data_IF_913394306597
#
_entry.id   IF_913394306597
#
_cell.length_a   1.000
_cell.length_b   1.000
_cell.length_c   1.000
_cell.angle_alpha   90.00
_cell.angle_beta   90.00
_cell.angle_gamma   90.00
#
_symmetry.space_group_name_H-M   'P 1'
#
loop_
_entity.id
_entity.type
_entity.pdbx_description
1 polymer ?
#
# COMPACT_ATOMS: atom_id res chain seq x y z
N UNK A 1 0.15 -50.88 -42.05
CA UNK A 1 0.93 -49.70 -41.24
C UNK A 1 0.70 -49.90 -39.23
N UNK A 2 1.36 -49.48 -38.94
CA UNK A 2 1.32 -50.12 -37.86
C UNK A 2 0.52 -48.82 -36.65
N UNK A 3 -0.31 -49.09 -35.85
CA UNK A 3 -1.22 -48.13 -34.95
C UNK A 3 -0.01 -47.26 -33.86
N UNK A 4 1.22 -47.88 -34.01
CA UNK A 4 2.16 -47.21 -33.10
C UNK A 4 3.25 -45.85 -34.43
N UNK A 5 2.67 -45.64 -35.10
CA UNK A 5 3.06 -44.83 -36.53
C UNK A 5 1.96 -43.29 -36.15
N UNK A 6 0.65 -44.08 -36.26
CA UNK A 6 0.07 -42.67 -36.18
C UNK A 6 -0.08 -41.39 -34.77
N UNK A 7 0.35 -42.52 -34.00
CA UNK A 7 0.66 -41.33 -32.68
C UNK A 7 1.22 -40.46 -32.80
N UNK A 8 2.63 -40.87 -33.21
CA UNK A 8 4.05 -40.21 -33.33
C UNK A 8 3.64 -39.11 -34.83
N UNK A 9 2.60 -39.58 -35.77
CA UNK A 9 2.38 -38.51 -36.58
C UNK A 9 1.38 -37.59 -35.88
N UNK A 10 0.44 -37.32 -35.23
CA UNK A 10 -0.60 -36.36 -34.77
C UNK A 10 -0.63 -35.83 -33.28
N UNK A 11 0.79 -36.48 -32.79
CA UNK A 11 2.04 -35.65 -31.92
C UNK A 11 2.40 -34.40 -32.71
N UNK A 12 3.46 -34.83 -33.62
CA UNK A 12 4.13 -34.39 -34.35
C UNK A 12 3.50 -32.85 -35.37
N UNK A 13 1.74 -33.06 -35.50
CA UNK A 13 1.14 -32.23 -36.06
C UNK A 13 0.67 -30.79 -34.89
N UNK A 14 0.64 -31.20 -33.37
CA UNK A 14 0.27 -30.47 -32.37
C UNK A 14 1.08 -29.53 -31.81
N UNK A 15 2.24 -29.52 -32.56
CA UNK A 15 3.90 -28.84 -32.06
C UNK A 15 4.27 -27.77 -33.08
N UNK A 16 3.50 -27.50 -34.00
CA UNK A 16 3.47 -26.48 -35.25
C UNK A 16 2.35 -25.37 -34.41
N UNK A 17 2.22 -25.44 -33.38
CA UNK A 17 1.69 -23.62 -32.46
C UNK A 17 2.80 -23.16 -32.55
N UNK A 18 2.40 -21.82 -34.10
CA UNK A 18 2.80 -20.26 -34.04
C UNK A 18 3.45 -20.38 -33.00
N UNK A 19 4.84 -20.15 -32.69
CA UNK A 19 5.69 -18.81 -31.90
C UNK A 19 5.55 -17.55 -32.28
N UNK A 20 3.88 -17.00 -32.37
CA UNK A 20 4.24 -15.81 -31.69
C UNK A 20 5.32 -15.69 -31.03
N UNK A 21 6.65 -14.89 -31.70
CA UNK A 21 7.31 -14.38 -30.92
C UNK A 21 6.98 -13.41 -30.37
N UNK A 22 6.52 -13.57 -29.34
CA UNK A 22 6.56 -12.51 -27.94
C UNK A 22 7.62 -11.34 -27.97
N UNK A 23 8.09 -10.35 -28.38
CA UNK A 23 8.75 -9.44 -28.86
C UNK A 23 9.14 -8.63 -27.46
N UNK A 24 10.07 -9.15 -26.42
CA UNK A 24 10.51 -8.95 -25.57
C UNK A 24 10.20 -7.17 -25.17
N UNK A 25 9.23 -6.72 -24.84
CA UNK A 25 9.58 -5.56 -24.67
C UNK A 25 10.61 -4.87 -23.94
N UNK A 26 11.85 -4.38 -24.54
CA UNK A 26 12.38 -3.66 -23.78
C UNK A 26 12.27 -2.60 -22.46
N UNK A 27 12.51 -2.71 -21.29
CA UNK A 27 12.14 -2.46 -19.97
C UNK A 27 12.99 -0.87 -20.64
N UNK A 28 12.67 0.45 -20.47
CA UNK A 28 13.13 1.63 -20.29
C UNK A 28 13.46 1.99 -18.76
N UNK A 29 12.23 1.56 -17.79
CA UNK A 29 12.52 1.89 -16.60
C UNK A 29 11.95 0.70 -16.00
N UNK A 30 12.59 0.15 -15.21
CA UNK A 30 12.31 -0.96 -13.83
C UNK A 30 11.28 -0.43 -13.17
N UNK A 31 10.32 -1.38 -12.82
CA UNK A 31 9.31 -1.53 -12.00
C UNK A 31 9.89 -0.55 -10.17
N UNK A 32 9.41 0.16 -9.72
CA UNK A 32 9.80 0.76 -8.38
C UNK A 32 9.14 0.50 -7.28
N UNK A 33 9.13 0.49 -6.43
CA UNK A 33 8.25 0.57 -5.11
C UNK A 33 8.32 1.04 -4.16
N UNK A 34 7.46 2.19 -4.06
CA UNK A 34 8.48 3.71 -2.75
C UNK A 34 7.18 3.42 -1.76
N UNK A 35 7.82 4.25 -1.00
CA UNK A 35 7.58 4.43 0.80
C UNK A 35 6.30 5.21 0.67
N UNK A 36 5.59 5.17 1.29
CA UNK A 36 4.16 6.33 1.78
C UNK A 36 3.92 5.93 3.34
N UNK A 37 3.82 7.21 3.65
CA UNK A 37 3.66 7.38 5.22
C UNK A 37 2.49 6.76 5.54
N UNK A 38 2.22 6.60 6.32
CA UNK A 38 0.91 5.70 7.06
C UNK A 38 0.76 5.77 8.44
N UNK A 39 -0.46 5.54 8.56
CA UNK A 39 -0.46 5.40 10.32
C UNK A 39 -0.38 3.87 10.53
N UNK A 40 -0.67 3.76 12.07
CA UNK A 40 -0.81 1.89 12.27
C UNK A 40 -1.05 1.99 13.50
N UNK A 41 -1.91 0.75 14.16
CA UNK A 41 -2.10 0.72 15.26
C UNK A 41 -1.96 -0.94 15.73
N UNK A 42 -1.40 -1.03 16.69
CA UNK A 42 -1.18 -2.30 17.69
C UNK A 42 -2.01 -2.57 18.21
N UNK A 43 -2.33 -3.94 18.56
CA UNK A 43 -3.62 -4.06 19.98
C UNK A 43 -2.48 -5.58 20.58
N UNK A 44 -1.97 -5.58 21.52
CA UNK A 44 -1.28 -6.64 22.07
C UNK A 44 -1.74 -7.26 23.34
N UNK A 45 -1.88 -8.62 23.70
CA UNK A 45 -1.75 -8.96 25.06
C UNK A 45 -0.74 -9.79 25.23
N UNK A 46 -0.37 -10.27 26.64
CA UNK A 46 0.73 -11.19 26.94
C UNK A 46 0.73 -11.39 28.81
N UNK A 47 2.08 -11.19 28.71
CA UNK A 47 2.39 -11.24 30.29
C UNK A 47 3.73 -10.40 30.67
N UNK A 48 3.31 -9.80 31.33
CA UNK A 48 4.65 -8.96 32.38
C UNK A 48 4.97 -10.11 33.62
N UNK A 49 5.99 -9.22 33.87
CA UNK A 49 7.22 -10.34 35.27
C UNK A 49 7.80 -8.80 35.55
N UNK A 50 7.75 -8.49 36.51
CA UNK A 50 8.16 -7.55 37.88
C UNK A 50 9.55 -7.98 38.40
N UNK A 51 10.00 -7.36 38.10
CA UNK A 51 11.80 -7.99 38.85
C UNK A 51 11.59 -8.23 40.63
N UNK A 52 11.66 -9.32 41.37
CA UNK A 52 11.55 -8.82 42.64
C UNK A 52 12.43 -10.43 43.17
N UNK A 53 12.56 -10.40 44.54
CA UNK A 53 12.97 -11.37 45.40
C UNK A 53 12.83 -12.58 45.05
N UNK A 54 10.87 -13.25 44.57
CA UNK A 54 10.48 -14.46 44.72
C UNK A 54 10.79 -15.24 43.15
N UNK A 55 10.72 -16.19 43.38
CA UNK A 55 10.98 -16.89 41.81
C UNK A 55 10.02 -16.39 40.94
N UNK A 56 10.85 -16.56 39.86
CA UNK A 56 10.50 -15.87 38.04
C UNK A 56 8.88 -15.91 38.13
N UNK A 57 8.29 -17.17 37.99
CA UNK A 57 6.75 -17.81 37.81
C UNK A 57 6.11 -16.98 38.42
N UNK A 58 6.36 -16.92 39.72
CA UNK A 58 5.37 -16.20 41.11
C UNK A 58 4.98 -14.92 40.48
N UNK A 59 6.19 -13.99 39.99
CA UNK A 59 6.20 -12.56 39.80
C UNK A 59 5.63 -12.45 38.39
N UNK A 60 4.90 -13.92 37.10
CA UNK A 60 4.43 -13.51 36.22
C UNK A 60 2.65 -13.19 36.32
N UNK A 61 2.39 -11.94 35.79
CA UNK A 61 1.06 -10.94 36.02
C UNK A 61 0.58 -10.97 34.30
N UNK A 62 -0.60 -10.86 33.86
CA UNK A 62 -1.22 -10.56 32.57
C UNK A 62 -0.94 -9.23 32.32
N UNK A 63 -0.95 -8.53 30.85
CA UNK A 63 -0.57 -7.30 30.15
C UNK A 63 -1.11 -7.43 29.29
N UNK A 64 -1.60 -6.52 28.89
CA UNK A 64 -2.26 -5.76 27.43
C UNK A 64 -1.65 -4.29 27.00
N UNK A 65 -1.44 -4.22 25.54
CA UNK A 65 -1.26 -2.77 24.96
C UNK A 65 -1.70 -2.22 23.93
N UNK A 66 -2.19 -1.20 23.54
CA UNK A 66 -3.09 -0.35 22.41
C UNK A 66 -1.94 0.46 22.16
N UNK A 67 -1.32 0.68 21.25
CA UNK A 67 -0.87 1.91 20.19
C UNK A 67 -1.06 2.36 19.31
N UNK A 68 -1.22 3.88 18.98
CA UNK A 68 -1.19 4.34 17.72
C UNK A 68 0.41 4.83 17.04
N UNK A 69 0.30 4.59 15.93
CA UNK A 69 1.71 4.98 15.34
C UNK A 69 1.66 5.61 13.88
N UNK A 70 2.73 6.45 13.65
CA UNK A 70 2.83 6.91 12.42
C UNK A 70 4.10 6.93 12.06
N UNK A 71 4.06 5.93 10.43
CA UNK A 71 5.46 5.53 10.00
C UNK A 71 5.92 6.88 9.06
N UNK A 72 6.70 7.60 9.18
CA UNK A 72 7.40 8.59 8.60
C UNK A 72 8.27 8.72 7.26
N UNK A 73 9.01 7.48 7.90
CA UNK A 73 10.33 7.31 7.24
C UNK A 73 10.13 5.78 6.87
N UNK A 74 10.79 5.35 5.49
CA UNK A 74 10.83 3.77 5.60
C UNK A 74 11.68 3.23 6.81
N UNK A 75 12.63 3.38 7.86
CA UNK A 75 12.96 2.70 8.71
C UNK A 75 12.83 3.44 9.63
N UNK A 76 11.40 4.71 9.83
CA UNK A 76 11.43 5.66 11.73
C UNK A 76 10.01 5.76 11.45
N UNK A 77 9.37 5.65 12.27
CA UNK A 77 8.55 5.81 13.26
C UNK A 77 7.86 6.37 14.82
N UNK A 78 7.28 6.62 15.15
CA UNK A 78 6.66 6.93 16.30
C UNK A 78 5.58 6.53 16.74
N UNK A 79 5.58 6.02 18.08
CA UNK A 79 4.54 5.39 18.13
C UNK A 79 3.66 6.22 19.79
N UNK A 80 2.47 6.25 19.99
CA UNK A 80 2.05 6.70 21.51
C UNK A 80 1.10 4.96 21.85
N UNK A 81 1.02 5.03 23.14
CA UNK A 81 0.00 4.06 23.15
C UNK A 81 -0.41 4.08 24.55
N UNK A 82 -0.82 2.89 25.68
CA UNK A 82 -1.04 2.60 26.64
C UNK A 82 -1.04 1.17 26.79
N UNK A 83 -0.40 0.89 28.30
CA UNK A 83 0.01 -0.24 28.55
C UNK A 83 -0.56 -0.52 29.64
N UNK A 84 -0.97 -1.49 30.29
CA UNK A 84 -0.86 -2.23 31.83
C UNK A 84 -1.81 -3.85 32.19
N UNK A 85 -1.86 -3.34 33.18
CA UNK A 85 -3.32 -4.28 34.04
C UNK A 85 -2.44 -5.03 35.31
N UNK A 86 -1.92 -5.36 35.50
CA UNK A 86 -1.43 -6.56 36.50
C UNK A 86 -0.35 -5.83 36.50
N UNK A 87 0.42 -6.04 38.15
CA UNK A 87 1.71 -6.11 38.45
C UNK A 87 1.56 -7.30 39.30
N UNK A 88 3.00 -7.75 39.98
CA UNK A 88 2.89 -8.93 41.23
C UNK A 88 4.64 -8.39 42.21
N UNK A 89 4.26 -8.44 43.14
CA UNK A 89 5.44 -8.16 44.44
C UNK A 89 5.09 -9.34 45.33
N UNK A 90 6.57 -9.26 46.07
CA UNK A 90 6.79 -10.53 47.31
C UNK A 90 7.52 -10.42 47.94
N UNK A 91 7.20 -10.45 49.18
CA UNK A 91 7.88 -10.00 50.51
C UNK A 91 8.13 -11.67 50.76
N UNK A 92 9.48 -11.65 51.64
CA UNK A 92 10.09 -12.91 51.35
C UNK A 92 10.12 -13.99 52.70
N UNK A 93 10.37 -13.34 53.62
CA UNK A 93 10.37 -13.67 54.98
C UNK A 93 9.91 -13.00 55.98
N UNK A 94 8.35 -14.11 56.70
CA UNK A 94 8.04 -15.36 55.59
C UNK A 94 7.73 -14.74 54.04
N UNK A 95 7.32 -15.45 53.10
CA UNK A 95 6.40 -14.49 52.23
C UNK A 95 5.39 -14.88 51.93
N UNK A 96 5.01 -13.98 51.58
CA UNK A 96 3.86 -12.74 51.22
C UNK A 96 3.63 -12.22 49.36
N UNK A 97 2.96 -13.15 48.73
CA UNK A 97 2.98 -12.56 47.71
C UNK A 97 1.93 -11.59 47.81
N UNK A 98 2.15 -10.14 46.88
CA UNK A 98 0.83 -9.26 46.77
C UNK A 98 0.33 -8.85 44.65
N UNK A 99 -0.19 -8.62 44.57
CA UNK A 99 -0.60 -7.79 43.44
C UNK A 99 -1.23 -6.15 43.61
N UNK A 100 -1.21 -5.77 42.16
CA UNK A 100 -1.31 -4.37 41.66
C UNK A 100 -2.02 -4.07 40.87
N UNK A 101 -2.56 -2.85 40.46
CA UNK A 101 -2.69 -3.17 38.79
C UNK A 101 -2.23 -1.48 38.49
N UNK A 102 -1.95 -1.43 37.39
CA UNK A 102 -0.75 -0.21 36.49
C UNK A 102 -1.34 0.18 35.08
N UNK A 103 -1.30 1.29 34.73
CA UNK A 103 -1.56 1.79 33.80
C UNK A 103 -1.04 2.65 33.36
N UNK A 104 0.63 2.35 31.86
CA UNK A 104 0.95 3.27 31.64
C UNK A 104 1.11 3.95 30.11
N UNK A 105 0.75 5.36 30.37
CA UNK A 105 0.81 5.73 28.79
C UNK A 105 2.20 6.32 28.32
N UNK A 106 2.73 6.14 26.85
CA UNK A 106 3.90 5.74 26.23
C UNK A 106 3.98 6.31 25.62
N UNK A 107 5.02 6.91 24.44
CA UNK A 107 5.77 7.56 23.77
C UNK A 107 6.99 6.68 23.43
N UNK A 108 6.94 6.12 22.10
CA UNK A 108 8.48 5.55 21.95
C UNK A 108 8.57 6.14 20.42
N UNK A 109 9.97 6.12 19.89
CA UNK A 109 10.30 6.02 18.48
C UNK A 109 10.59 4.53 18.49
N UNK A 110 10.27 4.36 16.72
CA UNK A 110 10.43 2.91 16.38
C UNK A 110 11.39 2.72 14.93
N UNK A 111 12.66 2.01 15.22
CA UNK A 111 13.09 1.73 14.49
C UNK A 111 12.92 0.71 13.54
N UNK A 112 12.55 0.30 12.33
CA UNK A 112 12.50 -0.77 11.77
C UNK A 112 14.20 -1.57 11.46
N UNK A 113 14.51 -2.53 11.53
CA UNK A 113 16.06 -2.67 11.38
C UNK A 113 16.00 -3.71 10.29
N UNK A 114 14.97 -4.13 9.76
CA UNK A 114 15.62 -4.79 8.46
C UNK A 114 15.13 -3.71 7.21
N UNK A 115 14.32 -2.94 7.51
CA UNK A 115 14.10 -1.78 6.51
C UNK A 115 15.62 -1.31 6.50
N UNK A 116 16.45 -0.52 7.56
CA UNK A 116 17.84 0.14 7.96
C UNK A 116 18.30 -1.06 7.44
N UNK A 117 18.95 -2.21 7.34
CA UNK A 117 20.17 -3.05 7.54
C UNK A 117 19.56 -3.92 5.75
N UNK A 118 18.30 -3.80 5.33
CA UNK A 118 17.84 -4.71 4.03
C UNK A 118 17.44 -3.49 2.96
N UNK A 119 17.22 -2.77 3.36
CA UNK A 119 16.64 -1.60 2.36
C UNK A 119 14.98 -2.05 2.66
N UNK A 120 14.33 -0.82 1.96
CA UNK A 120 12.71 -1.07 1.78
C UNK A 120 12.09 -1.95 1.37
N UNK A 121 11.45 -2.89 1.58
CA UNK A 121 10.76 -4.15 1.13
C UNK A 121 9.37 -4.02 1.68
N UNK A 122 8.15 -3.61 0.92
CA UNK A 122 7.11 -3.72 1.28
C UNK A 122 6.33 -5.30 1.94
N UNK A 123 6.90 -5.81 0.77
CA UNK A 123 6.20 -7.20 0.89
C UNK A 123 6.86 -8.34 1.39
N UNK A 124 8.07 -7.61 2.29
CA UNK A 124 8.92 -8.51 3.15
C UNK A 124 7.86 -9.51 4.10
N UNK A 125 8.25 -10.57 4.64
CA UNK A 125 7.08 -12.01 5.19
C UNK A 125 7.74 -10.79 6.95
N UNK A 126 8.82 -11.14 7.39
CA UNK A 126 9.40 -10.96 8.14
C UNK A 126 9.95 -9.39 8.99
N UNK A 127 9.33 -8.39 9.51
CA UNK A 127 9.97 -7.44 9.35
C UNK A 127 10.49 -7.16 11.59
N UNK A 128 11.68 -6.75 11.56
CA UNK A 128 12.15 -6.88 13.33
C UNK A 128 12.55 -5.51 13.47
N UNK A 129 12.04 -4.98 14.48
CA UNK A 129 11.98 -3.49 14.91
C UNK A 129 12.73 -3.26 16.31
N UNK A 130 13.09 -2.16 16.50
CA UNK A 130 13.33 -1.72 17.61
C UNK A 130 12.68 -0.39 18.36
N UNK A 131 12.76 -0.08 19.60
CA UNK A 131 12.19 0.99 20.16
C UNK A 131 13.15 1.41 21.73
N UNK A 132 12.74 2.83 21.68
CA UNK A 132 12.67 3.68 22.87
C UNK A 132 12.04 4.63 23.00
N UNK A 133 11.31 4.51 24.07
CA UNK A 133 10.63 5.66 24.62
C UNK A 133 10.51 6.02 26.24
N UNK A 134 9.32 6.51 26.74
CA UNK A 134 9.44 7.15 27.93
C UNK A 134 7.60 6.65 27.97
N UNK A 135 7.69 6.63 29.24
CA UNK A 135 6.16 6.50 29.69
C UNK A 135 5.98 7.24 31.02
N UNK A 136 4.84 7.14 31.21
CA UNK A 136 3.61 8.14 32.78
C UNK A 136 3.33 6.41 33.37
N UNK A 137 3.54 6.05 33.96
CA UNK A 137 3.40 5.01 34.92
C UNK A 137 2.33 5.33 36.19
N UNK A 138 1.04 4.85 36.19
CA UNK A 138 0.07 4.78 37.23
C UNK A 138 -0.23 3.22 37.93
N UNK A 139 0.21 3.32 39.03
CA UNK A 139 -0.68 2.28 39.95
C UNK A 139 -1.29 2.42 40.48
N UNK A 140 -2.25 1.38 41.27
CA UNK A 140 -3.52 1.90 41.76
C UNK A 140 -3.58 0.04 41.91
N UNK A 141 -4.81 -0.17 43.11
CA UNK A 141 -5.29 -0.94 43.64
C UNK A 141 -3.92 -2.02 44.14
N UNK A 142 -3.56 -1.38 45.70
CA UNK A 142 -2.49 -2.12 46.00
C UNK A 142 -3.06 -2.22 47.72
N UNK A 143 -4.58 -2.67 47.67
CA UNK A 143 -4.84 -2.92 48.96
C UNK A 143 -3.85 -4.29 49.86
N UNK A 144 -3.57 -5.38 48.43
CA UNK A 144 -3.11 -6.62 49.15
C UNK A 144 -1.67 -6.16 50.04
N UNK A 145 -0.67 -4.98 48.89
CA UNK A 145 0.54 -4.62 50.31
C UNK A 145 0.44 -3.75 51.27
N UNK A 146 -0.58 -2.74 51.37
CA UNK A 146 -1.32 -2.76 52.49
C UNK A 146 -1.58 -3.04 53.47
N UNK A 147 -2.16 -4.29 53.66
CA UNK A 147 -2.46 -5.31 54.35
C UNK A 147 -1.27 -6.35 55.36
N UNK A 148 -0.28 -6.37 54.18
CA UNK A 148 0.95 -6.99 54.43
C UNK A 148 1.67 -5.96 55.68
N UNK A 149 1.71 -4.38 55.01
CA UNK A 149 2.36 -3.41 55.80
C UNK A 149 1.75 -3.59 57.02
N UNK A 150 0.36 -3.68 57.26
CA UNK A 150 -0.18 -3.74 57.95
C UNK A 150 -0.27 -4.68 59.28
N UNK A 151 0.64 -5.94 58.85
CA UNK A 151 0.68 -6.99 59.33
C UNK A 151 1.99 -6.96 59.89
N UNK A 152 2.75 -5.78 60.00
CA UNK A 152 3.76 -5.48 60.79
C UNK A 152 5.24 -6.16 60.10
N UNK A 153 5.04 -5.85 58.48
CA UNK A 153 6.00 -6.26 57.01
C UNK A 153 6.02 -4.81 57.22
N UNK A 154 7.09 -3.72 56.93
CA UNK A 154 7.37 -2.93 56.66
C UNK A 154 7.42 -2.32 54.92
N UNK A 155 6.62 -2.40 54.24
CA UNK A 155 7.36 -2.07 52.53
C UNK A 155 8.36 -1.09 52.55
N UNK A 156 8.91 -0.25 52.60
CA UNK A 156 9.26 0.89 52.74
C UNK A 156 9.13 2.46 51.95
N UNK A 157 8.51 1.62 50.51
CA UNK A 157 7.89 2.53 49.73
C UNK A 157 6.23 2.15 49.39
N UNK A 158 5.54 2.11 50.36
CA UNK A 158 4.15 1.23 50.64
C UNK A 158 3.48 3.07 49.70
N UNK A 159 2.52 2.50 48.79
CA UNK A 159 1.69 3.55 48.27
C UNK A 159 0.16 2.70 48.65
N UNK A 160 -0.53 3.78 49.10
CA UNK A 160 -2.13 3.43 49.28
C UNK A 160 -3.18 4.07 48.25
N UNK A 161 -2.70 5.42 47.33
CA UNK A 161 -3.68 6.21 46.33
C UNK A 161 -2.57 5.35 45.77
N UNK A 162 -3.40 5.98 44.03
CA UNK A 162 -2.93 6.34 42.95
C UNK A 162 -1.67 6.72 42.93
N UNK A 163 -0.18 6.64 42.36
CA UNK A 163 0.50 6.75 42.17
C UNK A 163 1.43 7.01 41.30
N UNK A 164 1.84 8.19 40.62
CA UNK A 164 2.52 8.32 39.43
C UNK A 164 3.84 8.25 39.29
N UNK A 165 4.44 7.69 38.25
CA UNK A 165 5.76 7.39 38.07
C UNK A 165 6.78 7.53 36.98
N UNK A 166 7.76 8.18 36.82
CA UNK A 166 8.06 7.92 35.12
C UNK A 166 8.60 7.07 35.03
N UNK A 167 8.49 5.53 33.89
CA UNK A 167 8.89 4.65 33.33
C UNK A 167 10.34 5.18 31.90
N UNK A 168 11.26 4.37 32.32
CA UNK A 168 12.40 4.47 30.46
C UNK A 168 12.11 3.09 30.38
N UNK A 169 11.56 3.46 28.48
CA UNK A 169 11.26 2.28 28.05
C UNK A 169 12.18 1.78 26.81
N UNK A 170 12.33 0.59 26.43
CA UNK A 170 13.15 -0.06 26.26
C UNK A 170 12.54 -1.65 25.13
N UNK A 171 12.52 -1.73 23.99
CA UNK A 171 12.50 -3.04 23.51
C UNK A 171 12.53 -3.09 22.23
N UNK A 172 12.17 -4.37 21.72
CA UNK A 172 12.22 -5.39 20.32
C UNK A 172 11.09 -6.25 19.76
N UNK A 173 11.03 -6.32 18.42
CA UNK A 173 9.52 -7.10 18.06
C UNK A 173 9.94 -7.54 16.65
N UNK A 174 8.99 -8.27 16.07
CA UNK A 174 8.92 -8.63 14.96
C UNK A 174 7.57 -8.52 14.22
N UNK A 175 6.97 -8.09 13.31
CA UNK A 175 5.75 -8.32 12.25
C UNK A 175 5.94 -9.07 11.17
N UNK A 176 4.95 -10.30 11.29
CA UNK A 176 4.61 -10.95 10.50
C UNK A 176 3.23 -11.05 10.03
N UNK A 177 4.08 -10.41 8.35
CA UNK A 177 3.15 -10.14 7.54
C UNK A 177 2.37 -11.11 6.89
N UNK A 178 0.79 -10.73 6.97
CA UNK A 178 0.00 -11.45 6.55
C UNK A 178 -0.76 -10.98 5.05
N UNK A 179 -0.78 -9.50 5.13
CA UNK A 179 -1.20 -9.32 3.68
C UNK A 179 -1.06 -7.46 4.08
N UNK A 180 -1.22 -6.87 2.96
CA UNK A 180 -1.01 -5.40 3.00
C UNK A 180 -0.81 -4.60 4.20
N UNK A 181 -2.41 -4.98 4.74
CA UNK A 181 -3.22 -3.92 6.37
C UNK A 181 -2.53 -4.18 7.45
N UNK A 182 -2.28 -6.04 7.25
CA UNK A 182 -2.15 -7.04 8.71
C UNK A 182 -1.14 -7.86 9.01
N UNK A 183 -0.26 -7.76 10.34
CA UNK A 183 0.62 -8.61 10.56
C UNK A 183 0.35 -9.15 11.91
N UNK A 184 0.67 -10.37 12.65
CA UNK A 184 0.95 -10.20 13.43
C UNK A 184 2.25 -10.00 14.41
N UNK A 185 1.84 -9.03 15.06
CA UNK A 185 2.67 -8.66 16.06
C UNK A 185 3.53 -9.21 17.17
N UNK A 186 4.68 -9.43 17.35
CA UNK A 186 5.18 -10.29 18.64
C UNK A 186 6.71 -9.50 19.13
N UNK A 187 6.36 -8.78 20.42
CA UNK A 187 6.75 -8.08 20.89
C UNK A 187 7.50 -8.09 22.66
N UNK A 188 9.07 -7.85 22.75
CA UNK A 188 9.36 -7.88 24.06
C UNK A 188 10.14 -6.30 24.69
N UNK A 189 9.45 -5.78 25.74
CA UNK A 189 9.83 -4.83 26.07
C UNK A 189 10.45 -4.96 27.41
N UNK A 190 11.36 -3.73 28.14
CA UNK A 190 11.88 -3.63 29.22
C UNK A 190 11.27 -2.20 29.81
N UNK A 191 10.82 -1.94 31.17
CA UNK A 191 10.25 -0.84 31.79
C UNK A 191 11.12 -0.61 32.69
N UNK A 192 11.93 0.60 33.13
CA UNK A 192 12.81 0.83 33.74
C UNK A 192 11.82 1.91 34.76
N UNK A 193 11.55 1.49 35.96
CA UNK A 193 10.78 2.41 36.64
C UNK A 193 11.21 2.85 38.32
N UNK A 194 10.76 3.96 38.88
CA UNK A 194 11.37 4.03 40.25
C UNK A 194 11.18 3.20 41.33
N UNK A 195 11.98 3.10 42.60
CA UNK A 195 11.87 2.38 43.32
C UNK A 195 10.61 1.89 44.04
N UNK A 196 9.76 2.85 43.43
CA UNK A 196 8.62 2.70 44.27
C UNK A 196 7.09 2.51 43.50
N UNK A 197 7.66 1.60 42.97
CA UNK A 197 6.63 1.32 41.66
C UNK A 197 6.16 -0.69 42.48
N UNK A 198 6.97 -1.72 42.94
CA UNK A 198 6.50 -2.64 44.05
C UNK A 198 6.39 -2.11 45.07
N UNK A 199 6.29 -1.43 46.11
CA UNK A 199 6.47 -0.86 47.09
C UNK A 199 6.78 -1.23 48.19
N UNK A 200 8.25 -2.00 47.85
CA UNK A 200 9.14 -2.34 48.50
C UNK A 200 10.21 -1.16 48.30
N UNK A 201 11.65 -1.04 48.94
CA UNK A 201 12.37 -0.40 48.94
C UNK A 201 14.18 -1.18 49.25
N UNK A 202 14.33 -1.42 47.67
CA UNK A 202 15.65 -1.88 47.10
C UNK A 202 16.34 -1.04 47.29
N UNK A 203 16.53 0.25 46.78
CA UNK A 203 17.45 1.44 46.62
C UNK A 203 18.19 0.81 44.93
N UNK A 204 17.49 0.52 44.36
CA UNK A 204 17.57 0.13 42.98
C UNK A 204 16.14 0.81 42.12
N UNK A 205 16.72 0.96 40.64
CA UNK A 205 15.07 0.66 40.05
C UNK A 205 14.18 -0.14 39.60
N UNK A 206 13.21 -0.25 39.71
CA UNK A 206 12.11 -1.79 39.62
C UNK A 206 12.49 -1.77 37.86
N UNK A 207 12.47 -2.95 37.70
CA UNK A 207 12.32 -3.49 36.21
C UNK A 207 10.88 -3.79 35.98
N UNK A 208 10.39 -3.77 35.23
CA UNK A 208 9.48 -4.59 34.51
C UNK A 208 9.51 -4.87 32.90
N UNK A 209 9.44 -6.64 32.72
CA UNK A 209 9.57 -7.11 31.76
C UNK A 209 8.04 -7.72 30.58
N UNK A 210 7.55 -7.32 29.71
CA UNK A 210 6.74 -7.97 29.17
C UNK A 210 6.96 -8.11 27.74
N UNK A 211 6.31 -9.62 27.31
CA UNK A 211 5.75 -10.31 26.37
C UNK A 211 4.67 -10.15 25.72
N UNK A 212 4.66 -9.58 24.66
CA UNK A 212 3.11 -9.23 23.83
C UNK A 212 2.90 -10.13 22.73
N UNK A 213 1.86 -10.23 22.48
CA UNK A 213 1.62 -10.81 20.96
C UNK A 213 0.19 -10.28 20.66
N UNK A 214 0.22 -10.05 19.50
CA UNK A 214 -0.64 -9.10 19.10
C UNK A 214 -0.80 -8.85 17.27
N UNK A 215 -1.82 -7.78 16.95
CA UNK A 215 -1.80 -7.46 15.65
C UNK A 215 -1.23 -5.95 15.47
N UNK A 216 -0.81 -5.49 14.39
CA UNK A 216 -0.39 -4.62 13.69
C UNK A 216 -1.14 -4.40 12.24
N UNK A 217 -2.14 -3.36 12.51
CA UNK A 217 -2.73 -2.77 11.54
C UNK A 217 -2.20 -1.14 10.59
N UNK A 218 -2.09 -1.63 9.76
CA UNK A 218 -1.73 -0.16 8.71
C UNK A 218 -2.93 0.43 8.19
N UNK A 219 -3.19 1.69 8.81
CA UNK A 219 -4.29 2.60 7.97
C UNK A 219 -3.87 2.58 6.15
N UNK A 220 -4.19 1.73 5.57
CA UNK A 220 -4.12 1.75 4.03
C UNK A 220 -2.27 1.06 3.61
N UNK A 221 -2.19 1.41 2.27
CA UNK A 221 -0.92 0.55 1.77
C UNK A 221 -0.14 1.26 2.08
N UNK A 222 1.25 0.96 3.06
CA UNK A 222 2.74 1.75 3.18
C UNK A 222 3.39 1.91 1.72
N UNK A 223 3.05 1.93 0.84
CA UNK A 223 3.59 1.63 -0.66
C UNK A 223 2.67 2.12 -1.49
N UNK A 224 3.48 2.88 -2.96
CA UNK A 224 3.46 3.12 -4.12
C UNK A 224 4.09 2.06 -4.75
N UNK A 225 3.27 1.36 -6.17
CA UNK A 225 3.99 0.58 -6.81
C UNK A 225 4.34 1.45 -8.52
N UNK A 226 5.16 1.93 -8.69
CA UNK A 226 5.50 2.39 -9.87
C UNK A 226 5.81 1.19 -11.04
N UNK A 227 4.75 1.42 -12.14
CA UNK A 227 4.98 0.05 -13.23
C UNK A 227 6.30 0.48 -13.66
N UNK A 228 6.67 -0.71 -14.52
CA UNK A 228 7.88 -0.34 -15.17
C UNK A 228 7.37 0.69 -16.71
N UNK A 229 8.10 1.62 -17.29
CA UNK A 229 8.73 2.00 -18.65
C UNK A 229 8.70 0.98 -19.46
N UNK A 230 8.62 0.84 -20.29
CA UNK A 230 8.83 -0.01 -21.57
C UNK A 230 9.06 1.41 -22.72
N UNK A 231 9.81 0.97 -23.49
CA UNK A 231 10.72 1.57 -24.81
C UNK A 231 9.52 1.38 -25.75
N UNK A 232 8.50 2.01 -26.17
CA UNK A 232 7.81 2.22 -27.44
C UNK A 232 8.62 1.61 -28.87
N UNK A 233 8.66 0.49 -28.96
CA UNK A 233 9.39 0.26 -30.42
C UNK A 233 9.02 1.48 -31.41
N UNK A 234 10.06 1.86 -31.96
CA UNK A 234 10.15 2.88 -32.98
C UNK A 234 9.36 2.05 -34.53
N UNK A 235 8.38 2.87 -34.72
CA UNK A 235 7.43 2.04 -36.00
C UNK A 235 8.55 1.73 -36.90
N UNK A 236 8.90 0.15 -37.04
CA UNK A 236 9.75 -0.30 -37.74
C UNK A 236 9.47 0.03 -39.64
N UNK A 237 10.18 1.28 -39.78
CA UNK A 237 10.37 1.58 -41.31
C UNK A 237 10.55 0.52 -41.98
N UNK A 238 9.91 -0.75 -42.25
CA UNK A 238 9.94 -1.69 -43.59
C UNK A 238 10.78 -0.83 -44.90
N UNK A 239 11.95 -0.87 -44.84
CA UNK A 239 11.92 -1.01 -46.06
C UNK A 239 11.67 -1.53 -47.22
N UNK A 240 10.34 -1.53 -48.07
CA UNK A 240 10.13 -2.31 -48.98
C UNK A 240 11.70 -2.57 -49.52
N UNK A 241 12.36 -4.16 -49.99
CA UNK A 241 12.56 -4.07 -51.06
C UNK A 241 13.14 -3.53 -52.11
N UNK A 242 13.30 -2.78 -53.00
CA UNK A 242 13.62 -2.48 -53.84
C UNK A 242 13.27 -3.40 -55.24
N UNK A 243 12.14 -2.88 -55.35
CA UNK A 243 12.02 -3.92 -56.98
C UNK A 243 12.67 -4.20 -58.23
N UNK A 244 13.45 -4.53 -58.42
CA UNK A 244 14.21 -4.84 -59.72
C UNK A 244 13.26 -4.17 -61.17
N UNK A 245 14.00 -3.69 -61.79
CA UNK A 245 13.43 -3.09 -63.41
C UNK A 245 12.36 -4.13 -63.96
N UNK A 246 11.24 -3.69 -64.32
CA UNK A 246 10.39 -4.87 -64.71
C UNK A 246 9.66 -3.35 -65.19
N UNK A 247 9.74 -3.29 -66.75
CA UNK A 247 9.29 -2.27 -67.52
C UNK A 247 7.78 -3.07 -67.95
N UNK A 248 6.70 -2.19 -67.33
CA UNK A 248 5.66 -2.33 -67.89
C UNK A 248 4.80 -1.02 -67.51
N UNK A 249 3.87 -0.30 -68.97
CA UNK A 249 3.80 0.83 -68.83
C UNK A 249 2.60 1.00 -67.99
N UNK A 250 2.16 2.06 -67.52
CA UNK A 250 0.79 2.59 -67.50
C UNK A 250 0.04 2.20 -66.11
N UNK A 251 -0.02 2.50 -65.67
CA UNK A 251 -1.37 2.96 -64.52
C UNK A 251 -1.12 3.85 -63.25
N UNK A 252 -1.25 5.74 -62.96
CA UNK A 252 -1.46 5.94 -62.41
C UNK A 252 -2.27 6.35 -61.27
N UNK A 253 -2.38 5.18 -60.53
CA UNK A 253 -2.91 5.48 -59.00
C UNK A 253 -2.53 6.52 -57.97
N UNK A 254 -2.60 7.80 -57.90
CA UNK A 254 -1.88 7.78 -57.17
C UNK A 254 -2.72 7.57 -55.44
N UNK A 255 -1.38 6.44 -54.66
CA UNK A 255 -2.22 6.58 -53.35
C UNK A 255 -1.54 8.19 -52.62
N UNK A 256 -3.24 7.97 -52.36
CA UNK A 256 -3.03 9.44 -51.60
C UNK A 256 -2.45 9.34 -49.93
N UNK A 257 -1.71 9.86 -49.86
CA UNK A 257 -0.64 9.99 -48.19
C UNK A 257 -2.07 10.40 -47.42
N UNK A 258 -2.67 9.94 -46.72
CA UNK A 258 -3.73 9.80 -46.14
C UNK A 258 -3.20 10.73 -44.42
N UNK A 259 -2.70 11.71 -44.30
CA UNK A 259 -2.40 12.68 -42.89
C UNK A 259 -3.51 12.12 -41.96
N UNK A 260 -2.84 11.50 -40.73
CA UNK A 260 -3.94 11.35 -39.44
C UNK A 260 -4.46 12.70 -39.02
N UNK A 261 -6.09 12.32 -38.51
CA UNK A 261 -6.19 13.43 -37.94
C UNK A 261 -6.80 13.34 -36.58
N UNK A 262 -6.29 14.09 -35.29
CA UNK A 262 -6.77 14.44 -34.71
C UNK A 262 -7.57 15.65 -34.02
N UNK A 263 -8.53 15.41 -33.22
CA UNK A 263 -9.40 16.23 -32.58
C UNK A 263 -10.10 15.83 -31.10
N UNK A 264 -9.99 17.13 -30.31
CA UNK A 264 -10.16 16.84 -28.54
C UNK A 264 -11.37 17.20 -28.63
N UNK A 265 -12.29 16.53 -28.21
CA UNK A 265 -13.52 16.80 -28.02
C UNK A 265 -13.52 16.78 -26.17
N UNK A 266 -14.45 18.28 -25.52
CA UNK A 266 -13.61 19.00 -24.14
C UNK A 266 -15.16 18.71 -23.69
N UNK A 267 -15.31 18.66 -22.14
CA UNK A 267 -16.01 18.31 -21.71
C UNK A 267 -16.80 18.85 -20.00
N UNK A 268 -17.30 19.69 -19.51
CA UNK A 268 -17.80 20.24 -18.47
C UNK A 268 -17.60 19.56 -17.36
N UNK A 269 -17.35 20.40 -16.28
CA UNK A 269 -17.13 19.46 -14.79
C UNK A 269 -18.28 18.26 -14.90
N UNK A 270 -17.76 17.07 -14.18
CA UNK A 270 -18.86 16.40 -13.63
C UNK A 270 -19.84 15.36 -14.82
N UNK A 271 -19.54 15.89 -15.80
CA UNK A 271 -20.35 15.53 -17.31
C UNK A 271 -19.36 14.50 -18.11
N UNK A 272 -20.27 13.80 -19.00
CA UNK A 272 -19.79 13.05 -20.28
C UNK A 272 -20.63 13.67 -21.47
N UNK A 273 -21.99 14.70 -21.07
CA UNK A 273 -22.53 15.25 -22.32
C UNK A 273 -21.80 15.75 -23.15
N UNK A 274 -21.99 15.45 -24.21
CA UNK A 274 -20.63 16.75 -25.44
C UNK A 274 -21.61 17.83 -25.62
N UNK A 275 -20.86 18.73 -25.46
CA UNK A 275 -21.71 20.20 -25.49
C UNK A 275 -21.82 20.85 -27.20
N UNK A 276 -22.59 21.49 -27.26
CA UNK A 276 -22.98 22.02 -28.71
C UNK A 276 -21.69 22.77 -29.58
N UNK A 277 -21.02 23.04 -28.52
CA UNK A 277 -19.73 23.61 -29.40
C UNK A 277 -18.75 22.50 -30.06
N UNK A 278 -18.98 21.84 -29.22
CA UNK A 278 -17.94 20.14 -29.55
C UNK A 278 -18.50 19.23 -30.84
N UNK A 279 -19.47 19.52 -31.27
CA UNK A 279 -20.20 19.13 -32.65
C UNK A 279 -19.68 19.37 -33.75
N UNK A 280 -19.08 20.28 -33.86
CA UNK A 280 -18.52 20.93 -35.06
C UNK A 280 -17.36 19.72 -35.18
N UNK A 281 -16.55 19.24 -34.29
CA UNK A 281 -15.39 18.53 -33.84
C UNK A 281 -15.49 17.26 -34.73
N UNK A 282 -16.63 16.66 -34.32
CA UNK A 282 -17.18 15.00 -34.26
C UNK A 282 -17.70 15.18 -35.85
N UNK A 283 -18.26 16.48 -36.78
CA UNK A 283 -18.70 16.66 -37.87
C UNK A 283 -17.51 16.43 -38.91
N UNK A 284 -15.87 16.75 -38.04
CA UNK A 284 -14.90 16.85 -39.23
C UNK A 284 -14.11 15.33 -38.97
N UNK A 285 -14.64 14.60 -38.01
CA UNK A 285 -14.09 13.50 -37.70
C UNK A 285 -14.71 12.51 -38.95
N UNK A 286 -16.41 12.58 -38.75
CA UNK A 286 -16.57 11.87 -39.65
C UNK A 286 -16.71 12.09 -40.87
N UNK A 287 -16.58 13.30 -41.55
CA UNK A 287 -16.07 13.86 -42.60
C UNK A 287 -14.96 13.13 -43.62
N UNK A 288 -13.75 13.28 -42.57
CA UNK A 288 -12.50 12.63 -42.50
C UNK A 288 -12.92 11.08 -42.62
N UNK A 289 -13.50 10.41 -42.01
CA UNK A 289 -13.77 8.80 -41.84
C UNK A 289 -14.05 8.63 -43.02
N UNK A 290 -15.50 9.14 -43.62
CA UNK A 290 -16.13 8.97 -44.65
C UNK A 290 -15.39 9.25 -46.19
N UNK A 291 -14.56 9.89 -45.94
CA UNK A 291 -13.43 10.15 -47.02
C UNK A 291 -12.58 9.38 -47.16
N UNK A 292 -11.89 8.67 -46.24
CA UNK A 292 -11.11 7.90 -45.80
C UNK A 292 -11.97 6.00 -44.98
N UNK A 293 -12.34 5.21 -46.42
CA UNK A 293 -13.05 3.91 -46.25
C UNK A 293 -11.91 3.35 -45.19
N UNK A 294 -10.83 3.20 -45.07
CA UNK A 294 -9.92 2.62 -44.69
C UNK A 294 -10.00 2.72 -43.05
N UNK A 295 -10.02 3.83 -42.85
CA UNK A 295 -9.20 5.00 -41.60
C UNK A 295 -10.08 4.22 -40.79
N UNK A 296 -9.37 4.32 -39.38
CA UNK A 296 -10.36 3.36 -38.03
C UNK A 296 -10.07 5.04 -37.07
N UNK A 297 -10.74 5.08 -36.32
CA UNK A 297 -10.47 6.13 -34.96
C UNK A 297 -10.22 5.63 -34.05
N UNK A 298 -9.64 5.87 -33.05
CA UNK A 298 -9.11 5.89 -31.95
C UNK A 298 -9.47 7.06 -30.89
N UNK A 299 -10.33 6.56 -30.04
CA UNK A 299 -11.25 7.26 -28.80
C UNK A 299 -10.79 7.17 -27.51
N UNK A 300 -10.25 7.81 -27.09
CA UNK A 300 -9.49 7.61 -25.90
C UNK A 300 -9.95 9.14 -25.05
N UNK A 301 -10.85 8.79 -23.88
CA UNK A 301 -11.57 9.61 -22.94
C UNK A 301 -10.70 9.51 -21.86
N UNK A 302 -10.59 10.59 -21.17
CA UNK A 302 -9.80 11.58 -20.00
C UNK A 302 -10.41 12.07 -18.98
N UNK A 303 -10.29 11.99 -17.54
CA UNK A 303 -11.18 13.22 -16.60
C UNK A 303 -9.94 14.09 -15.65
N UNK A 304 -9.79 14.81 -15.19
CA UNK A 304 -8.80 15.90 -14.72
C UNK A 304 -8.38 14.80 -13.16
N UNK A 305 -7.28 14.77 -12.85
CA UNK A 305 -7.04 14.46 -11.54
C UNK A 305 -7.21 15.31 -10.11
N UNK A 306 -7.80 16.32 -10.75
CA UNK A 306 -8.01 17.48 -9.17
C UNK A 306 -9.35 17.70 -8.77
N UNK A 307 -10.34 16.72 -9.45
CA UNK A 307 -11.44 16.20 -9.18
C UNK A 307 -12.31 15.18 -8.93
N UNK A 308 -13.35 15.11 -8.36
CA UNK A 308 -13.55 13.35 -7.94
C UNK A 308 -12.31 12.62 -7.20
N UNK A 309 -12.79 11.41 -7.52
CA UNK A 309 -11.84 10.31 -7.29
C UNK A 309 -11.46 9.54 -8.01
N UNK A 310 -10.45 8.27 -8.20
CA UNK A 310 -9.92 7.83 -9.51
C UNK A 310 -11.11 6.66 -9.86
N UNK A 311 -11.81 5.84 -8.76
CA UNK A 311 -13.16 4.88 -8.99
C UNK A 311 -14.21 6.07 -9.93
N UNK A 312 -14.39 7.14 -9.93
CA UNK A 312 -15.77 7.76 -10.43
C UNK A 312 -15.66 8.83 -11.82
N UNK A 313 -13.60 9.36 -11.90
CA UNK A 313 -12.89 9.51 -13.18
C UNK A 313 -12.62 8.19 -13.89
N UNK A 314 -12.94 7.05 -13.76
CA UNK A 314 -12.58 6.21 -14.76
C UNK A 314 -13.90 6.34 -14.67
N UNK A 315 -14.77 5.99 -14.20
CA UNK A 315 -16.65 5.76 -14.85
C UNK A 315 -16.59 6.42 -15.91
N UNK A 316 -16.53 8.28 -15.53
CA UNK A 316 -16.38 9.04 -16.32
C UNK A 316 -15.75 9.39 -17.35
N UNK A 317 -14.68 9.20 -17.58
CA UNK A 317 -14.00 8.80 -18.80
C UNK A 317 -14.20 7.70 -19.79
N UNK A 318 -14.57 6.76 -19.20
CA UNK A 318 -15.31 5.58 -19.84
C UNK A 318 -16.62 6.50 -20.80
N UNK A 319 -17.78 6.64 -19.79
CA UNK A 319 -18.78 7.39 -20.30
C UNK A 319 -18.26 8.71 -21.25
N UNK A 320 -17.48 9.13 -21.12
CA UNK A 320 -16.91 10.38 -22.80
C UNK A 320 -16.52 10.08 -23.58
N UNK A 321 -15.54 8.83 -23.61
CA UNK A 321 -15.51 7.86 -24.40
C UNK A 321 -16.58 7.21 -25.39
N UNK A 322 -17.33 6.51 -24.38
CA UNK A 322 -18.41 5.58 -25.35
C UNK A 322 -19.21 6.85 -25.44
N UNK A 323 -19.87 8.37 -25.45
CA UNK A 323 -20.44 8.73 -25.88
C UNK A 323 -20.25 9.64 -26.92
N UNK A 324 -18.85 9.55 -27.46
CA UNK A 324 -18.10 10.27 -28.20
C UNK A 324 -18.39 9.41 -29.57
N UNK A 325 -18.06 7.74 -28.87
CA UNK A 325 -18.16 6.82 -29.98
C UNK A 325 -19.66 6.37 -30.58
N UNK A 326 -20.66 6.59 -29.56
CA UNK A 326 -21.79 7.00 -29.95
C UNK A 326 -22.75 7.67 -31.01
N UNK A 327 -22.07 8.99 -30.58
CA UNK A 327 -21.79 9.80 -31.34
C UNK A 327 -21.06 10.08 -32.77
N UNK A 328 -20.33 8.67 -33.56
CA UNK A 328 -20.01 8.93 -34.64
C UNK A 328 -20.43 7.76 -34.95
N UNK A 329 -21.42 6.52 -33.84
CA UNK A 329 -21.92 5.87 -35.00
C UNK A 329 -23.35 6.42 -35.43
N UNK A 330 -23.73 7.06 -34.68
CA UNK A 330 -25.32 7.89 -34.74
C UNK A 330 -25.12 8.30 -36.01
N UNK A 331 -23.63 8.67 -37.02
CA UNK A 331 -23.60 9.49 -38.22
C UNK A 331 -23.08 8.61 -38.73
N UNK A 332 -22.98 7.20 -38.55
CA UNK A 332 -23.12 6.50 -39.58
C UNK A 332 -21.47 5.57 -39.95
N UNK A 333 -20.62 5.74 -38.46
CA UNK A 333 -19.03 5.16 -38.81
C UNK A 333 -19.56 3.68 -37.94
N UNK A 334 -19.33 2.89 -38.06
CA UNK A 334 -19.58 1.62 -38.00
C UNK A 334 -18.45 1.03 -36.88
N UNK A 335 -19.02 0.28 -36.08
CA UNK A 335 -18.33 -0.34 -34.74
C UNK A 335 -16.57 -0.80 -34.94
N UNK A 336 -16.50 -1.57 -36.09
CA UNK A 336 -15.43 -1.97 -36.40
C UNK A 336 -14.35 -1.66 -36.94
N UNK A 337 -14.24 0.31 -36.83
CA UNK A 337 -13.51 1.20 -37.48
C UNK A 337 -13.82 1.91 -35.95
N UNK A 338 -13.53 1.78 -34.81
CA UNK A 338 -13.77 2.51 -33.67
C UNK A 338 -13.03 1.56 -32.54
N UNK A 339 -11.61 2.45 -32.33
CA UNK A 339 -11.04 1.58 -30.86
C UNK A 339 -11.21 2.42 -29.29
N UNK A 340 -12.09 2.29 -28.76
CA UNK A 340 -12.69 3.11 -27.40
C UNK A 340 -11.93 2.77 -26.61
N UNK A 341 -11.51 3.73 -25.62
CA UNK A 341 -10.34 3.12 -24.81
C UNK A 341 -10.65 4.54 -23.44
N UNK A 342 -9.90 4.07 -22.15
CA UNK A 342 -10.30 5.03 -21.07
C UNK A 342 -8.63 5.09 -19.94
N UNK A 343 -8.54 6.19 -19.42
CA UNK A 343 -7.69 7.01 -18.51
C UNK A 343 -7.65 7.06 -17.65
N UNK A 344 -9.42 7.33 -17.11
CA UNK A 344 -9.59 7.97 -15.78
C UNK A 344 -8.84 9.30 -15.49
N UNK A 345 -8.23 9.65 -14.47
CA UNK A 345 -7.30 10.77 -14.35
C UNK A 345 -6.03 10.17 -13.90
N UNK A 346 -5.38 8.65 -14.55
CA UNK A 346 -4.02 7.87 -14.35
C UNK A 346 -3.19 9.21 -15.29
N UNK A 347 -3.57 9.70 -16.50
CA UNK A 347 -2.88 10.42 -17.91
C UNK A 347 -3.44 11.73 -17.49
N UNK A 348 -2.71 12.34 -17.48
CA UNK A 348 -2.74 13.87 -17.20
C UNK A 348 -2.53 14.66 -19.15
N UNK A 349 -2.93 14.16 -20.48
CA UNK A 349 -2.41 14.69 -21.11
C UNK A 349 -2.44 16.68 -21.33
N UNK A 350 -2.81 16.80 -20.82
CA UNK A 350 -2.76 18.85 -20.81
C UNK A 350 -2.67 19.23 -19.49
N UNK A 351 -1.78 20.49 -19.75
CA UNK A 351 -1.55 21.36 -18.51
C UNK A 351 -2.20 21.88 -17.34
N UNK A 352 -3.87 21.95 -17.83
CA UNK A 352 -4.45 22.52 -17.09
C UNK A 352 -5.79 21.42 -16.56
N UNK A 353 -6.38 21.31 -15.43
CA UNK A 353 -7.78 20.66 -15.20
C UNK A 353 -9.00 20.60 -15.75
N UNK A 354 -9.01 21.30 -16.41
CA UNK A 354 -10.19 21.86 -17.52
C UNK A 354 -9.79 20.99 -18.97
N UNK A 355 -8.67 21.59 -19.44
CA UNK A 355 -8.64 20.42 -20.65
C UNK A 355 -8.05 19.02 -20.22
N UNK A 356 -7.73 18.17 -19.32
CA UNK A 356 -8.21 16.97 -19.19
C UNK A 356 -9.47 16.37 -19.10
N UNK A 357 -10.43 17.33 -19.27
CA UNK A 357 -11.70 16.92 -19.03
C UNK A 357 -12.23 16.35 -21.01
N UNK A 358 -11.58 15.51 -21.61
CA UNK A 358 -11.38 15.13 -23.03
C UNK A 358 -11.38 13.94 -23.37
N UNK A 359 -11.88 13.67 -24.73
CA UNK A 359 -11.62 12.64 -25.42
C UNK A 359 -11.00 13.16 -26.54
N UNK A 360 -9.83 12.64 -26.51
CA UNK A 360 -8.90 12.48 -27.83
C UNK A 360 -9.09 11.66 -28.78
N UNK A 361 -9.15 12.08 -30.27
CA UNK A 361 -10.00 11.05 -31.29
C UNK A 361 -8.65 11.52 -32.15
N UNK A 362 -7.99 10.19 -32.78
CA UNK A 362 -6.94 10.07 -33.55
C UNK A 362 -7.60 9.22 -34.77
N UNK A 363 -7.58 9.69 -36.11
CA UNK A 363 -8.20 9.30 -36.98
C UNK A 363 -7.29 8.98 -37.92
N UNK A 364 -6.72 7.37 -38.61
CA UNK A 364 -5.44 7.44 -39.41
C UNK A 364 -6.11 5.96 -39.98
#
# INVERSE_FOLDING_TARGET
>A
MNKKNLWIAVFALLLSGTFASAQERQIKEEGRTEFKRHWFMQVQVGAAHTVGEAKFTDLISPAAAINIGYQFAPAWGAREGVSGWQAKGSWVAPRQDYQYKYLQGNVDIVSDLSTLFCGFNPKRVLNGYVFAGVGLNRGFDNDEAVAIDAAGYEMGHLWTKGKFLAAGRLGLGCNLRLNDRLSINIEGNANVLSDKFNSKKAGNADWQFNALLGLNIKFGKGYKEIPPVYYEPEPVVVEQPKPAPVVVEQLKEEAVVVQPMKQDIFFALNSAKIQDDQHAKINMLVEYLQKNPSAKVKVTGYADANTGNPRINKTLSEKRASNVADALKAKGITADRMLINSKGDTVQPYNTPEENRVSICIAE
#
